data_IF_016252126228
#
_entry.id   IF_016252126228
#
_cell.length_a   1.000
_cell.length_b   1.000
_cell.length_c   1.000
_cell.angle_alpha   90.00
_cell.angle_beta   90.00
_cell.angle_gamma   90.00
#
_symmetry.space_group_name_H-M   'P 1'
#
loop_
_entity.id
_entity.type
_entity.pdbx_description
1 polymer ?
#
# COMPACT_ATOMS: atom_id res chain seq x y z
N UNK A 1 18.10 -36.34 7.11
CA UNK A 1 18.43 -37.64 7.71
C UNK A 1 17.51 -38.37 8.05
N UNK A 2 16.35 -38.52 8.20
CA UNK A 2 15.27 -38.97 8.79
C UNK A 2 15.02 -40.11 9.22
N UNK A 3 16.38 -40.94 9.19
CA UNK A 3 15.90 -42.22 9.61
C UNK A 3 16.44 -42.27 11.20
N UNK A 4 17.42 -41.55 11.74
CA UNK A 4 17.52 -41.35 12.75
C UNK A 4 16.81 -40.59 14.05
N UNK A 5 15.82 -40.08 13.60
CA UNK A 5 14.68 -39.88 14.35
C UNK A 5 14.11 -40.73 15.25
N UNK A 6 13.72 -41.57 14.87
CA UNK A 6 13.20 -43.37 15.29
C UNK A 6 14.17 -43.98 16.23
N UNK A 7 15.20 -43.71 16.21
CA UNK A 7 16.62 -44.56 16.83
C UNK A 7 16.79 -43.75 17.95
N UNK A 8 16.57 -42.51 18.31
CA UNK A 8 17.29 -41.46 19.01
C UNK A 8 16.70 -41.16 19.89
N UNK A 9 16.25 -42.19 21.01
CA UNK A 9 14.78 -42.40 21.98
C UNK A 9 14.45 -40.80 22.53
N UNK A 10 14.82 -40.11 21.95
CA UNK A 10 13.87 -38.61 21.72
C UNK A 10 12.32 -38.50 21.53
N UNK A 11 12.26 -39.54 20.88
CA UNK A 11 10.08 -39.54 20.63
C UNK A 11 9.54 -39.87 22.00
N UNK A 12 8.94 -39.14 22.72
CA UNK A 12 7.76 -39.59 23.76
C UNK A 12 6.30 -40.38 22.89
N UNK A 13 5.74 -40.80 23.71
CA UNK A 13 3.84 -41.05 23.44
C UNK A 13 3.47 -39.30 23.10
N UNK A 14 3.87 -38.50 23.52
CA UNK A 14 3.52 -37.14 23.31
C UNK A 14 3.92 -36.32 21.97
N UNK A 15 4.88 -36.87 21.60
CA UNK A 15 5.24 -36.16 20.78
C UNK A 15 4.50 -36.24 19.29
N UNK A 16 4.74 -35.14 18.46
CA UNK A 16 3.68 -35.02 17.58
C UNK A 16 5.04 -34.60 15.99
N UNK A 17 4.57 -35.51 15.15
CA UNK A 17 5.35 -35.20 13.88
C UNK A 17 4.66 -34.25 12.96
N UNK A 18 5.14 -32.89 12.26
CA UNK A 18 4.22 -31.91 11.71
C UNK A 18 4.63 -32.15 9.91
N UNK A 19 3.92 -33.32 9.28
CA UNK A 19 4.09 -33.62 7.80
C UNK A 19 4.00 -32.41 7.02
N UNK A 20 2.58 -31.66 7.16
CA UNK A 20 2.50 -30.31 6.32
C UNK A 20 2.88 -29.06 6.73
N UNK A 21 4.23 -28.38 6.55
CA UNK A 21 4.51 -27.69 7.39
C UNK A 21 4.54 -26.12 6.03
N UNK A 22 4.10 -26.39 5.22
CA UNK A 22 3.44 -25.24 4.14
C UNK A 22 2.01 -24.78 4.51
N UNK A 23 1.91 -23.34 4.82
CA UNK A 23 0.78 -23.27 4.85
C UNK A 23 -0.50 -23.61 3.52
N UNK A 24 0.11 -23.15 2.79
CA UNK A 24 -0.67 -23.51 1.30
C UNK A 24 -1.08 -24.76 1.15
N UNK A 25 0.05 -25.33 1.21
CA UNK A 25 -0.30 -27.18 0.91
C UNK A 25 -1.03 -27.88 1.87
N UNK A 26 -0.78 -27.30 3.28
CA UNK A 26 -1.80 -27.56 4.45
C UNK A 26 -3.11 -27.13 4.24
N UNK A 27 -3.77 -26.06 3.98
CA UNK A 27 -4.95 -25.83 3.69
C UNK A 27 -5.80 -26.61 2.48
N UNK A 28 -4.76 -26.65 1.46
CA UNK A 28 -5.07 -27.50 0.00
C UNK A 28 -5.40 -28.43 0.61
N UNK A 29 -4.77 -29.50 1.22
CA UNK A 29 -4.62 -30.57 1.61
C UNK A 29 -6.04 -30.74 2.43
N UNK A 30 -6.79 -30.22 3.47
CA UNK A 30 -8.00 -29.82 4.14
C UNK A 30 -9.27 -29.74 3.30
N UNK A 31 -9.27 -28.67 2.42
CA UNK A 31 -10.34 -28.44 1.90
C UNK A 31 -10.18 -28.25 -0.11
N UNK A 32 -9.38 -29.40 -0.62
CA UNK A 32 -8.89 -29.10 -2.61
C UNK A 32 -10.12 -28.28 -3.32
N UNK A 33 -11.37 -27.72 -2.60
CA UNK A 33 -12.34 -27.83 -3.84
C UNK A 33 -12.48 -26.21 -3.60
N UNK A 34 -11.65 -25.42 -2.51
CA UNK A 34 -11.38 -24.44 -2.94
C UNK A 34 -10.48 -23.73 -3.59
N UNK A 35 -10.33 -22.33 -3.79
CA UNK A 35 -9.26 -22.04 -4.37
C UNK A 35 -8.53 -21.05 -3.96
N UNK A 36 -7.22 -20.95 -3.66
CA UNK A 36 -6.81 -20.16 -2.30
C UNK A 36 -5.78 -19.12 -2.75
N UNK A 37 -5.88 -17.88 -2.39
CA UNK A 37 -5.03 -16.89 -2.91
C UNK A 37 -3.55 -16.92 -2.52
N UNK A 38 -2.59 -16.54 -3.07
CA UNK A 38 -1.00 -16.94 -3.48
C UNK A 38 -0.48 -16.42 -2.00
N UNK A 39 -0.61 -15.75 -1.47
CA UNK A 39 -0.35 -14.67 -0.38
C UNK A 39 -0.70 -14.68 0.98
N UNK A 40 -0.72 -15.59 1.79
CA UNK A 40 -0.54 -15.91 2.97
C UNK A 40 -0.05 -15.05 3.92
N UNK A 41 -0.91 -14.12 4.55
CA UNK A 41 0.05 -12.95 5.97
C UNK A 41 -0.04 -13.61 7.49
N UNK A 42 1.13 -12.97 7.69
CA UNK A 42 1.47 -13.41 9.32
C UNK A 42 0.42 -11.77 10.25
N UNK A 43 -0.45 -12.16 11.04
CA UNK A 43 -1.30 -11.49 12.51
C UNK A 43 -0.96 -11.67 13.50
N UNK A 44 -0.77 -10.90 14.16
CA UNK A 44 -0.68 -10.86 15.71
C UNK A 44 -1.92 -11.08 16.41
N UNK A 45 -2.51 -11.71 16.74
CA UNK A 45 -3.55 -11.72 17.69
C UNK A 45 -3.60 -12.00 18.68
N UNK A 46 -3.63 -11.07 20.50
CA UNK A 46 -3.70 -11.84 21.73
C UNK A 46 -2.56 -12.41 22.20
N UNK A 47 -1.33 -11.87 21.28
CA UNK A 47 0.16 -12.46 21.80
C UNK A 47 0.56 -13.38 21.01
N UNK A 48 -0.52 -14.00 20.15
CA UNK A 48 -0.35 -15.26 19.33
C UNK A 48 0.09 -15.01 18.08
N UNK A 49 0.52 -15.93 17.14
CA UNK A 49 0.90 -15.57 15.60
C UNK A 49 0.31 -16.41 15.01
N UNK A 50 -0.82 -15.52 14.18
CA UNK A 50 -1.75 -16.48 12.90
C UNK A 50 -1.15 -16.47 11.69
N UNK A 51 -1.21 -16.79 11.04
CA UNK A 51 -1.69 -16.79 9.41
C UNK A 51 -2.97 -16.67 9.00
N UNK A 52 -3.50 -16.05 8.34
CA UNK A 52 -4.23 -15.75 7.22
C UNK A 52 -4.52 -16.40 6.10
N UNK A 53 -5.16 -17.02 5.27
CA UNK A 53 -5.03 -16.88 4.18
C UNK A 53 -6.67 -17.27 3.72
N UNK A 54 -6.70 -16.13 2.42
CA UNK A 54 -7.88 -16.04 1.57
C UNK A 54 -8.19 -17.00 0.78
N UNK A 55 -9.38 -17.67 0.77
CA UNK A 55 -10.02 -18.75 -0.29
C UNK A 55 -11.25 -18.39 -0.81
N UNK A 56 -11.29 -18.68 -2.08
CA UNK A 56 -12.46 -18.37 -3.08
C UNK A 56 -13.05 -19.98 -3.24
N UNK A 57 -14.42 -19.12 -3.69
CA UNK A 57 -15.51 -20.16 -4.73
C UNK A 57 -15.05 -19.80 -5.69
N UNK A 58 -14.76 -20.63 -7.08
CA UNK A 58 -15.17 -20.38 -7.94
C UNK A 58 -15.72 -21.27 -9.38
N UNK A 59 -16.01 -20.42 -10.73
CA UNK A 59 -16.63 -21.71 -11.43
C UNK A 59 -16.34 -21.24 -12.71
N UNK A 60 -16.83 -22.36 -13.65
CA UNK A 60 -16.32 -21.70 -15.17
C UNK A 60 -18.10 -21.49 -16.08
N UNK A 61 -19.11 -21.72 -15.00
CA UNK A 61 -19.89 -22.48 -15.71
C UNK A 61 -21.53 -21.28 -15.19
N UNK A 62 -20.87 -20.04 -14.73
CA UNK A 62 -21.51 -18.79 -14.57
C UNK A 62 -22.04 -18.09 -16.16
N UNK A 63 -23.31 -18.10 -16.24
CA UNK A 63 -24.13 -17.62 -17.52
C UNK A 63 -23.92 -16.29 -17.97
N UNK A 64 -23.07 -16.01 -19.58
CA UNK A 64 -23.22 -14.66 -20.16
C UNK A 64 -21.96 -14.04 -19.06
N UNK A 65 -21.35 -14.54 -18.44
CA UNK A 65 -20.13 -14.01 -17.78
C UNK A 65 -18.60 -14.15 -18.44
N UNK A 66 -17.62 -13.42 -18.33
CA UNK A 66 -16.28 -13.81 -19.54
C UNK A 66 -15.49 -13.72 -18.61
N UNK A 67 -14.54 -14.77 -19.01
CA UNK A 67 -13.50 -15.58 -18.20
C UNK A 67 -12.68 -14.39 -17.68
N UNK A 68 -12.77 -15.10 -16.27
CA UNK A 68 -11.05 -13.99 -15.74
C UNK A 68 -9.97 -15.00 -16.14
N UNK A 69 -8.90 -14.31 -16.76
CA UNK A 69 -7.63 -14.21 -17.33
C UNK A 69 -6.71 -14.14 -15.82
N UNK A 70 -5.77 -14.65 -15.28
CA UNK A 70 -4.68 -14.02 -15.06
C UNK A 70 -3.67 -14.25 -15.64
N UNK A 71 -3.03 -12.68 -16.00
CA UNK A 71 -1.96 -12.56 -16.84
C UNK A 71 -0.76 -12.20 -16.10
N UNK A 72 -0.11 -13.51 -16.20
CA UNK A 72 1.39 -13.39 -15.45
C UNK A 72 2.49 -12.87 -16.03
N UNK A 73 3.84 -12.46 -16.15
CA UNK A 73 4.36 -11.89 -17.06
C UNK A 73 5.47 -12.68 -16.49
N UNK A 74 5.96 -13.63 -16.73
CA UNK A 74 7.52 -14.28 -16.40
C UNK A 74 8.31 -14.35 -17.18
N UNK A 75 9.89 -13.33 -16.34
CA UNK A 75 11.16 -12.84 -16.95
C UNK A 75 12.10 -14.50 -16.96
N UNK A 76 12.36 -15.02 -17.72
CA UNK A 76 13.04 -15.99 -17.95
C UNK A 76 14.05 -15.73 -19.06
N UNK A 77 15.53 -15.53 -17.82
CA UNK A 77 16.63 -15.31 -18.80
C UNK A 77 16.23 -13.78 -19.47
N UNK A 78 15.97 -13.17 -19.02
CA UNK A 78 15.54 -11.53 -20.45
C UNK A 78 14.65 -11.13 -20.95
N UNK A 79 13.70 -12.74 -21.65
CA UNK A 79 13.07 -12.60 -22.24
C UNK A 79 11.57 -12.49 -21.47
N UNK A 80 11.09 -11.71 -21.88
CA UNK A 80 9.34 -11.76 -21.45
C UNK A 80 8.84 -12.70 -21.92
N UNK A 81 8.20 -13.56 -21.44
CA UNK A 81 6.89 -14.78 -21.70
C UNK A 81 5.61 -14.53 -21.21
N UNK A 82 4.52 -13.47 -21.95
CA UNK A 82 3.28 -13.06 -21.45
C UNK A 82 2.90 -14.83 -21.36
N UNK A 83 2.83 -15.37 -20.59
CA UNK A 83 2.10 -16.95 -20.07
C UNK A 83 0.46 -17.05 -19.28
N UNK A 84 -0.18 -16.72 -20.55
CA UNK A 84 -1.53 -16.42 -20.46
C UNK A 84 -1.90 -18.18 -20.05
N UNK A 85 -1.97 -18.74 -18.57
CA UNK A 85 -2.18 -19.42 -18.35
C UNK A 85 -2.99 -20.13 -16.73
N UNK A 86 -3.39 -19.40 -16.44
CA UNK A 86 -4.79 -19.61 -15.23
C UNK A 86 -6.20 -18.72 -15.63
N UNK A 87 -6.67 -19.59 -16.02
CA UNK A 87 -8.70 -19.34 -16.41
C UNK A 87 -8.70 -19.63 -15.30
N UNK A 88 -9.20 -18.62 -14.08
CA UNK A 88 -9.88 -18.99 -12.54
C UNK A 88 -11.12 -19.33 -12.75
N UNK A 89 -11.81 -19.29 -13.86
CA UNK A 89 -13.14 -19.66 -14.06
C UNK A 89 -13.64 -18.20 -14.68
N UNK A 90 -15.32 -17.98 -14.36
CA UNK A 90 -15.79 -16.55 -15.05
C UNK A 90 -17.05 -16.84 -13.57
N UNK A 91 -16.89 -16.57 -12.36
CA UNK A 91 -17.63 -16.57 -11.15
C UNK A 91 -16.66 -16.50 -10.06
N UNK A 92 -16.12 -15.57 -9.41
CA UNK A 92 -15.24 -15.60 -8.10
C UNK A 92 -15.99 -14.93 -7.05
N UNK A 93 -15.89 -15.57 -5.93
CA UNK A 93 -15.96 -15.00 -4.30
C UNK A 93 -15.31 -15.81 -3.13
N UNK A 94 -14.75 -14.26 -2.51
CA UNK A 94 -13.91 -14.28 -1.28
C UNK A 94 -15.06 -15.00 -0.07
N UNK A 95 -15.40 -16.19 -0.27
CA UNK A 95 -16.31 -16.83 0.45
C UNK A 95 -15.55 -17.20 2.05
N UNK A 96 -14.16 -17.42 2.08
CA UNK A 96 -13.57 -18.04 3.18
C UNK A 96 -12.46 -17.20 3.77
N UNK A 97 -12.49 -17.19 4.67
CA UNK A 97 -11.21 -16.88 5.13
C UNK A 97 -10.61 -17.86 6.37
N UNK A 98 -9.36 -17.84 6.11
CA UNK A 98 -8.54 -19.75 6.68
C UNK A 98 -7.44 -18.98 7.72
N UNK A 99 -7.77 -19.33 8.96
CA UNK A 99 -6.95 -18.85 9.88
C UNK A 99 -6.15 -19.95 10.24
N UNK A 100 -4.75 -20.04 10.79
CA UNK A 100 -3.61 -21.13 10.88
C UNK A 100 -3.28 -20.86 12.35
N UNK A 101 -3.21 -21.10 13.63
CA UNK A 101 -2.25 -20.98 13.80
C UNK A 101 -0.82 -21.43 14.09
N UNK A 102 -0.03 -20.30 14.26
CA UNK A 102 1.63 -20.65 13.84
C UNK A 102 2.36 -21.32 14.97
N UNK A 103 1.73 -22.14 15.47
CA UNK A 103 2.72 -22.55 16.82
C UNK A 103 2.13 -24.15 16.43
N UNK A 104 1.04 -24.62 16.54
CA UNK A 104 0.34 -25.96 16.75
C UNK A 104 0.34 -25.96 15.04
N UNK A 105 -0.03 -25.16 14.47
CA UNK A 105 -0.76 -25.32 13.13
C UNK A 105 -2.27 -25.95 12.84
N UNK A 106 -3.30 -25.48 13.94
CA UNK A 106 -4.57 -25.44 14.07
C UNK A 106 -5.19 -25.01 12.61
N UNK A 107 -6.22 -25.85 12.20
CA UNK A 107 -6.34 -24.73 11.01
C UNK A 107 -8.32 -24.33 10.99
N UNK A 108 -8.61 -23.36 11.08
CA UNK A 108 -9.94 -22.67 11.09
C UNK A 108 -10.57 -22.23 10.05
N UNK A 109 -11.58 -22.53 9.27
CA UNK A 109 -12.37 -22.29 8.10
C UNK A 109 -13.37 -20.98 8.28
N UNK A 110 -13.39 -20.12 8.27
CA UNK A 110 -14.46 -19.00 8.65
C UNK A 110 -15.41 -18.71 6.85
N UNK A 111 -16.80 -18.91 7.26
CA UNK A 111 -17.13 -18.88 6.16
C UNK A 111 -17.96 -17.00 6.13
N UNK A 112 -17.96 -16.71 5.27
CA UNK A 112 -18.70 -15.27 4.82
C UNK A 112 -19.75 -15.14 4.11
N UNK A 113 -20.57 -16.12 3.69
CA UNK A 113 -21.74 -15.83 3.29
C UNK A 113 -23.06 -15.65 3.92
N UNK A 114 -22.62 -15.78 4.99
CA UNK A 114 -23.85 -15.32 5.96
C UNK A 114 -23.49 -13.75 6.50
N UNK A 115 -22.59 -13.01 5.93
CA UNK A 115 -22.25 -11.49 6.26
C UNK A 115 -23.03 -10.64 4.93
N UNK A 116 -22.93 -9.32 5.31
CA UNK A 116 -23.91 -8.61 4.58
C UNK A 116 -23.07 -8.44 3.10
N UNK A 117 -23.47 -8.70 2.21
CA UNK A 117 -22.71 -8.64 1.07
C UNK A 117 -22.12 -9.18 -0.45
N UNK A 118 -21.97 -10.78 0.86
CA UNK A 118 -21.01 -11.66 0.69
C UNK A 118 -22.06 -12.98 0.62
N UNK A 119 -22.96 -12.69 0.20
CA UNK A 119 -23.87 -14.28 -0.53
C UNK A 119 -22.80 -14.85 -1.21
N UNK A 120 -22.89 -16.42 -1.14
CA UNK A 120 -22.47 -17.09 -2.55
C UNK A 120 -22.77 -18.39 -2.53
N UNK A 121 -24.13 -18.83 -3.08
CA UNK A 121 -24.60 -19.85 -3.16
C UNK A 121 -23.78 -21.19 -3.41
N UNK A 122 -22.11 -20.96 -4.07
CA UNK A 122 -21.11 -22.09 -3.88
C UNK A 122 -20.23 -22.64 -2.30
N UNK A 123 -20.34 -21.32 -1.31
CA UNK A 123 -19.93 -21.74 -0.37
C UNK A 123 -21.11 -22.19 0.12
N UNK A 124 -22.27 -21.91 -0.03
CA UNK A 124 -23.66 -22.25 1.05
C UNK A 124 -23.80 -24.05 0.76
N UNK A 125 -23.34 -24.21 -0.33
CA UNK A 125 -23.19 -25.66 -1.03
C UNK A 125 -22.34 -26.50 0.05
N UNK A 126 -20.94 -25.74 -0.21
CA UNK A 126 -20.34 -26.69 0.63
C UNK A 126 -20.25 -26.46 2.25
N UNK A 127 -20.96 -25.43 3.06
CA UNK A 127 -21.14 -25.34 3.92
C UNK A 127 -22.73 -26.61 4.32
N UNK A 128 -23.00 -27.19 3.76
CA UNK A 128 -23.99 -28.27 4.02
C UNK A 128 -23.69 -29.60 3.52
N UNK A 129 -22.64 -29.52 2.78
CA UNK A 129 -21.41 -30.95 2.41
C UNK A 129 -20.53 -31.16 3.66
N UNK A 130 -20.09 -30.19 4.17
CA UNK A 130 -19.10 -30.13 5.11
C UNK A 130 -19.52 -29.46 6.46
N UNK A 131 -20.59 -30.00 7.55
CA UNK A 131 -21.12 -29.33 8.53
C UNK A 131 -20.17 -28.48 9.74
N UNK A 132 -19.18 -29.49 9.44
CA UNK A 132 -18.40 -29.02 10.38
C UNK A 132 -16.95 -28.81 10.19
N UNK A 133 -16.77 -28.46 8.85
CA UNK A 133 -15.63 -27.67 7.99
C UNK A 133 -15.54 -26.38 8.34
N UNK A 134 -16.71 -25.37 8.16
CA UNK A 134 -16.71 -24.10 8.58
C UNK A 134 -16.99 -23.79 9.68
N UNK A 135 -16.63 -22.25 10.28
CA UNK A 135 -16.82 -21.85 11.10
C UNK A 135 -18.09 -20.59 10.74
N UNK A 136 -18.83 -19.85 11.55
CA UNK A 136 -19.45 -19.03 10.92
C UNK A 136 -18.41 -17.72 11.54
N UNK A 137 -17.86 -16.33 10.37
CA UNK A 137 -17.40 -15.37 10.48
C UNK A 137 -17.79 -14.71 11.71
N UNK A 138 -18.97 -14.64 12.14
CA UNK A 138 -19.40 -13.75 13.52
C UNK A 138 -18.80 -14.53 14.51
N UNK A 139 -18.40 -16.11 15.02
CA UNK A 139 -17.30 -16.90 15.53
C UNK A 139 -15.82 -16.39 15.46
N UNK A 140 -15.53 -15.77 14.51
CA UNK A 140 -14.02 -15.31 14.63
C UNK A 140 -13.72 -14.71 15.60
N UNK A 141 -12.66 -14.48 16.11
CA UNK A 141 -12.49 -13.52 17.94
C UNK A 141 -12.46 -11.85 16.82
N UNK A 142 -13.07 -10.78 17.89
CA UNK A 142 -13.06 -9.62 17.31
C UNK A 142 -11.37 -9.40 16.66
N UNK A 143 -10.52 -9.47 17.70
CA UNK A 143 -9.37 -9.36 17.45
C UNK A 143 -8.92 -9.43 16.20
N UNK A 144 -9.14 -10.87 15.81
CA UNK A 144 -8.59 -11.58 14.49
C UNK A 144 -9.41 -10.91 13.20
N UNK A 145 -10.77 -10.31 13.76
CA UNK A 145 -11.52 -9.30 12.52
C UNK A 145 -10.92 -8.30 11.84
N UNK A 146 -10.26 -7.42 13.00
CA UNK A 146 -9.53 -6.39 12.57
C UNK A 146 -8.12 -6.64 11.55
N UNK A 147 -7.91 -7.80 11.23
CA UNK A 147 -6.46 -8.01 11.02
C UNK A 147 -7.08 -8.34 9.72
N UNK A 148 -8.43 -8.84 8.85
CA UNK A 148 -8.93 -8.97 7.31
C UNK A 148 -8.52 -8.34 6.42
N UNK A 149 -8.17 -8.16 5.78
CA UNK A 149 -7.76 -7.37 3.92
C UNK A 149 -8.29 -8.11 3.60
N UNK A 150 -9.23 -6.86 2.27
CA UNK A 150 -9.36 -7.49 0.91
C UNK A 150 -8.45 -8.42 0.11
N UNK A 151 -8.86 -9.36 -0.57
CA UNK A 151 -7.64 -9.92 -0.86
C UNK A 151 -7.34 -9.31 -2.35
N UNK A 152 -5.61 -9.91 -2.69
CA UNK A 152 -5.13 -9.30 -3.89
C UNK A 152 -5.60 -9.55 -5.10
N UNK A 153 -5.87 -11.07 -5.40
CA UNK A 153 -6.29 -11.55 -6.18
C UNK A 153 -7.40 -11.56 -7.09
N UNK A 154 -8.53 -11.17 -6.06
CA UNK A 154 -9.83 -11.06 -6.58
C UNK A 154 -9.59 -9.48 -6.69
N UNK A 155 -9.13 -8.60 -6.39
CA UNK A 155 -9.12 -7.22 -6.48
C UNK A 155 -8.51 -6.90 -7.35
N UNK A 156 -7.80 -7.47 -8.21
CA UNK A 156 -7.20 -7.61 -9.41
C UNK A 156 -7.84 -8.20 -10.75
N UNK A 157 -8.88 -8.99 -10.32
CA UNK A 157 -9.55 -9.57 -11.31
C UNK A 157 -10.49 -8.58 -11.75
N UNK A 158 -10.99 -7.72 -10.43
CA UNK A 158 -11.62 -6.92 -10.39
C UNK A 158 -10.95 -5.64 -11.21
N UNK A 159 -9.59 -5.08 -10.98
CA UNK A 159 -9.40 -4.15 -11.75
C UNK A 159 -9.19 -4.23 -12.91
N UNK A 160 -9.03 -5.80 -13.45
CA UNK A 160 -8.78 -5.99 -15.18
C UNK A 160 -10.26 -6.07 -15.41
N UNK A 161 -10.96 -6.27 -15.17
CA UNK A 161 -12.58 -5.77 -15.61
C UNK A 161 -12.73 -4.49 -16.02
N UNK A 162 -12.54 -3.72 -14.51
CA UNK A 162 -13.10 -2.68 -14.68
C UNK A 162 -12.18 -1.55 -16.16
N UNK A 163 -10.98 -2.28 -16.00
CA UNK A 163 -10.56 -1.07 -16.95
C UNK A 163 -10.97 -0.96 -18.23
N UNK A 164 -11.88 -1.90 -18.31
CA UNK A 164 -12.63 -2.10 -19.80
C UNK A 164 -13.91 -1.30 -19.84
N UNK A 165 -14.91 -2.36 -18.81
CA UNK A 165 -16.45 -2.21 -18.29
C UNK A 165 -16.52 -0.57 -17.59
N UNK A 166 -15.70 -0.22 -17.34
CA UNK A 166 -15.73 1.67 -16.71
C UNK A 166 -17.19 2.62 -17.83
N UNK A 167 -16.33 1.74 -19.31
CA UNK A 167 -16.55 2.69 -20.34
C UNK A 167 -18.51 2.29 -20.51
N UNK A 168 -19.61 2.69 -20.62
CA UNK A 168 -20.58 2.86 -20.34
C UNK A 168 -21.78 2.48 -21.78
N UNK A 169 -20.87 3.82 -22.39
CA UNK A 169 -21.29 3.76 -24.15
C UNK A 169 -20.89 2.60 -25.07
N UNK A 170 -21.62 2.28 -25.69
CA UNK A 170 -21.37 0.78 -26.76
C UNK A 170 -20.60 1.31 -27.80
N UNK A 171 -20.67 2.54 -28.13
CA UNK A 171 -19.67 2.69 -29.24
C UNK A 171 -18.31 2.96 -28.52
N UNK A 172 -18.24 3.23 -27.80
CA UNK A 172 -16.85 3.45 -27.24
C UNK A 172 -15.90 2.49 -26.42
N UNK A 173 -17.04 1.45 -26.06
CA UNK A 173 -16.85 0.16 -25.16
C UNK A 173 -15.79 -0.33 -26.77
N UNK A 174 -16.71 -0.63 -27.77
CA UNK A 174 -16.56 -1.39 -29.00
C UNK A 174 -15.17 -0.64 -30.00
N UNK A 175 -15.08 0.49 -29.39
CA UNK A 175 -14.28 1.26 -30.34
C UNK A 175 -12.42 1.55 -29.31
N UNK A 176 -12.53 1.18 -27.82
CA UNK A 176 -12.05 0.53 -27.05
C UNK A 176 -10.95 1.98 -26.81
N UNK A 177 -12.13 3.60 -26.67
CA UNK A 177 -11.55 4.61 -27.08
C UNK A 177 -11.25 5.34 -25.26
N UNK A 178 -11.55 4.60 -24.40
CA UNK A 178 -11.14 4.82 -23.09
C UNK A 178 -10.83 4.09 -22.55
N UNK A 179 -9.62 2.69 -22.49
CA UNK A 179 -9.66 1.59 -22.49
C UNK A 179 -8.49 2.63 -21.49
N UNK A 180 -8.51 1.77 -20.07
CA UNK A 180 -7.63 1.73 -19.15
C UNK A 180 -6.86 0.99 -19.15
N UNK A 181 -5.01 1.20 -18.25
CA UNK A 181 -4.48 0.39 -17.81
C UNK A 181 -3.59 0.20 -16.61
N UNK A 182 -3.30 -0.64 -15.93
CA UNK A 182 -2.51 -0.21 -14.56
C UNK A 182 -1.57 0.27 -14.56
N UNK A 183 -1.08 1.05 -13.97
CA UNK A 183 0.23 2.08 -14.12
C UNK A 183 1.26 0.96 -14.28
N UNK A 184 2.71 1.70 -14.68
CA UNK A 184 3.91 0.82 -14.50
C UNK A 184 4.90 1.20 -14.12
N UNK A 185 5.63 0.41 -13.09
CA UNK A 185 6.91 0.63 -12.66
C UNK A 185 8.25 -0.11 -13.35
N UNK A 186 9.49 0.35 -12.51
CA UNK A 186 10.35 -0.49 -12.91
C UNK A 186 10.16 -2.05 -12.12
N UNK A 187 10.80 -2.87 -13.19
CA UNK A 187 11.15 -3.83 -12.59
C UNK A 187 12.69 -3.78 -11.06
N UNK A 188 11.90 -4.91 -10.25
CA UNK A 188 12.26 -4.20 -8.49
C UNK A 188 13.59 -5.01 -8.85
N UNK A 189 13.74 -6.11 -9.69
CA UNK A 189 15.11 -6.81 -9.61
C UNK A 189 16.64 -6.32 -10.95
N UNK A 190 16.67 -4.77 -10.92
CA UNK A 190 18.04 -4.30 -11.52
C UNK A 190 17.84 -4.17 -13.32
N UNK A 191 16.46 -5.06 -13.61
CA UNK A 191 16.20 -4.82 -14.88
C UNK A 191 15.54 -3.82 -15.62
N UNK A 192 15.81 -3.46 -16.89
CA UNK A 192 15.20 -2.67 -18.06
C UNK A 192 14.34 -2.58 -18.43
N UNK A 193 13.40 -3.26 -17.44
CA UNK A 193 11.76 -3.68 -17.98
C UNK A 193 10.58 -2.87 -17.11
N UNK A 194 9.54 -2.36 -17.68
CA UNK A 194 8.85 -2.22 -17.20
C UNK A 194 8.00 -3.39 -16.52
N UNK A 195 7.07 -3.31 -15.46
CA UNK A 195 6.35 -4.20 -14.99
C UNK A 195 4.79 -3.41 -14.25
N UNK A 196 3.81 -4.21 -14.54
CA UNK A 196 2.73 -3.25 -13.43
C UNK A 196 2.99 -3.01 -12.10
N UNK A 197 2.08 -2.24 -11.75
CA UNK A 197 2.14 -1.96 -10.30
C UNK A 197 1.51 -2.87 -9.77
N UNK A 198 1.96 -3.40 -8.55
CA UNK A 198 0.91 -4.19 -7.45
C UNK A 198 0.57 -3.58 -6.49
N UNK A 199 -0.86 -3.79 -6.16
CA UNK A 199 -1.44 -3.05 -5.42
C UNK A 199 -1.30 -3.16 -3.90
N UNK A 200 -1.11 -2.71 -3.38
CA UNK A 200 -0.85 -2.09 -2.13
C UNK A 200 -1.63 -1.54 -0.76
N UNK A 201 -1.71 -1.89 0.41
CA UNK A 201 -2.15 -1.72 1.26
C UNK A 201 -1.73 -0.37 1.97
N UNK A 202 -2.90 0.64 2.32
CA UNK A 202 -2.29 2.28 3.40
C UNK A 202 -3.37 2.16 3.76
N UNK A 203 -2.81 2.92 5.15
CA UNK A 203 -4.24 3.59 5.87
C UNK A 203 -4.00 5.32 5.84
N UNK A 204 -5.06 5.33 5.28
CA UNK A 204 -5.61 6.82 4.86
C UNK A 204 -6.61 7.39 5.32
N UNK A 205 -6.69 8.33 5.09
CA UNK A 205 -8.13 9.35 5.38
C UNK A 205 -8.33 9.69 3.83
N UNK A 206 -9.65 9.16 3.21
CA UNK A 206 -10.55 9.70 2.46
C UNK A 206 -10.88 10.89 2.23
N UNK A 207 -10.58 11.96 1.33
CA UNK A 207 -11.57 13.33 1.04
C UNK A 207 -12.87 13.57 1.75
N UNK A 208 -13.90 12.41 1.68
CA UNK A 208 -15.34 12.57 2.49
C UNK A 208 -15.55 11.96 3.47
N UNK A 209 -14.35 11.25 3.93
CA UNK A 209 -14.25 10.98 5.01
C UNK A 209 -13.80 11.43 6.41
N UNK A 210 -14.41 10.89 7.83
CA UNK A 210 -13.75 11.83 9.33
C UNK A 210 -12.68 10.73 9.58
N UNK A 211 -12.33 9.81 8.79
CA UNK A 211 -11.50 8.81 9.75
C UNK A 211 -10.53 8.10 8.48
N UNK A 212 -9.32 7.66 9.13
CA UNK A 212 -8.72 6.75 8.81
C UNK A 212 -8.92 5.40 8.33
N UNK A 213 -8.80 5.02 7.15
CA UNK A 213 -9.51 3.59 6.58
C UNK A 213 -8.30 2.78 6.28
N UNK A 214 -7.96 1.53 6.13
CA UNK A 214 -7.49 0.60 5.26
C UNK A 214 -8.10 0.30 4.12
N UNK A 215 -6.79 0.34 3.15
CA UNK A 215 -7.52 0.06 1.92
C UNK A 215 -6.65 -0.89 0.74
N UNK A 216 -6.84 -1.32 0.25
CA UNK A 216 -6.19 -2.10 -0.96
C UNK A 216 -6.24 -1.17 -2.02
N UNK A 217 -4.79 -0.65 -2.55
CA UNK A 217 -5.27 0.74 -3.95
C UNK A 217 -4.43 0.60 -5.21
N UNK A 218 -5.09 0.42 -6.03
CA UNK A 218 -4.39 0.51 -7.78
C UNK A 218 -4.18 1.63 -8.44
N UNK A 219 -2.87 1.78 -8.80
CA UNK A 219 -3.29 3.51 -9.79
C UNK A 219 -3.79 2.70 -11.43
N UNK A 220 -4.23 3.79 -12.22
CA UNK A 220 -4.21 3.48 -13.36
C UNK A 220 -4.34 4.67 -14.86
N UNK A 221 -3.48 4.42 -15.47
CA UNK A 221 -3.14 5.29 -16.42
C UNK A 221 -4.05 4.88 -17.99
N UNK A 222 -4.13 6.14 -18.70
CA UNK A 222 -4.92 5.72 -20.40
C UNK A 222 -4.12 4.52 -20.83
N UNK A 223 -4.83 3.55 -21.70
CA UNK A 223 -4.02 3.03 -22.56
C UNK A 223 -2.86 3.57 -23.56
N UNK A 224 -1.29 3.01 -23.63
CA UNK A 224 -0.24 4.05 -24.22
C UNK A 224 -0.32 5.45 -23.42
N UNK A 225 -0.62 5.70 -22.49
CA UNK A 225 -0.08 7.49 -21.73
C UNK A 225 0.48 6.81 -20.48
N UNK A 226 1.48 7.72 -19.82
CA UNK A 226 2.21 7.33 -19.05
C UNK A 226 1.38 8.63 -17.47
N UNK A 227 0.73 9.17 -17.93
CA UNK A 227 -0.21 10.11 -16.77
C UNK A 227 -0.97 9.33 -16.21
N UNK A 228 -1.15 9.08 -14.64
CA UNK A 228 -2.05 9.00 -13.74
C UNK A 228 -3.41 9.57 -14.16
N UNK A 229 -5.14 8.86 -14.26
CA UNK A 229 -5.77 9.48 -14.34
C UNK A 229 -6.84 8.45 -13.52
N UNK A 230 -6.70 7.71 -12.78
CA UNK A 230 -7.52 7.27 -11.53
C UNK A 230 -6.92 6.30 -10.60
N UNK A 231 -7.26 6.33 -9.73
CA UNK A 231 -7.24 4.64 -8.00
C UNK A 231 -8.33 4.09 -8.86
N UNK A 232 -8.25 2.96 -8.29
CA UNK A 232 -9.00 2.20 -7.47
C UNK A 232 -8.74 1.56 -6.19
N UNK A 233 -9.44 1.86 -5.12
CA UNK A 233 -9.67 1.22 -3.90
C UNK A 233 -10.18 0.22 -3.38
N UNK A 234 -10.07 -0.55 -2.39
CA UNK A 234 -11.21 -1.44 -2.07
C UNK A 234 -10.97 -1.18 -0.02
N UNK A 235 -11.66 -1.03 0.43
CA UNK A 235 -12.13 -0.97 1.79
C UNK A 235 -11.77 -2.46 2.64
N UNK A 236 -11.20 -2.64 3.37
CA UNK A 236 -10.53 -3.64 4.15
C UNK A 236 -11.53 -3.67 5.86
N UNK A 237 -11.59 -2.19 6.08
CA UNK A 237 -11.97 -2.19 7.70
C UNK A 237 -13.26 -2.93 7.56
N UNK A 238 -13.55 -3.95 8.55
CA UNK A 238 -14.93 -4.10 8.93
C UNK A 238 -16.04 -2.80 9.65
N UNK A 239 -16.88 -3.11 9.62
CA UNK A 239 -17.52 -2.01 9.98
C UNK A 239 -17.80 -2.23 11.23
N UNK A 240 -18.54 -1.32 12.18
CA UNK A 240 -18.80 -0.85 13.71
C UNK A 240 -19.51 -2.34 14.15
N UNK A 241 -18.57 -2.92 15.35
CA UNK A 241 -18.99 -3.63 16.18
C UNK A 241 -18.59 -4.92 15.37
N UNK A 242 -17.67 -4.65 14.33
CA UNK A 242 -16.68 -6.00 13.90
C UNK A 242 -18.04 -6.88 12.98
N UNK A 243 -18.77 -6.15 12.24
CA UNK A 243 -19.85 -6.45 11.06
C UNK A 243 -18.93 -6.40 10.01
N UNK A 244 -19.18 -6.16 8.79
CA UNK A 244 -18.45 -6.59 7.32
C UNK A 244 -18.58 -4.80 6.99
N UNK A 245 -19.63 -3.95 7.46
CA UNK A 245 -19.62 -2.97 7.19
C UNK A 245 -19.67 -2.45 5.84
N UNK A 246 -18.37 -1.53 5.42
CA UNK A 246 -18.29 -1.43 4.10
C UNK A 246 -17.19 -2.00 3.97
N UNK A 247 -16.87 -3.14 4.07
CA UNK A 247 -15.73 -4.23 3.72
C UNK A 247 -15.94 -4.78 2.40
N UNK A 248 -14.83 -4.45 1.56
CA UNK A 248 -14.71 -5.41 -0.35
C UNK A 248 -15.67 -4.09 -0.62
N UNK A 249 -16.01 -2.93 -0.59
CA UNK A 249 -16.66 -2.07 -1.47
C UNK A 249 -15.41 -1.38 -2.18
N UNK A 250 -15.44 -0.93 -3.49
CA UNK A 250 -14.75 -0.78 -4.51
C UNK A 250 -15.20 0.92 -4.70
N UNK A 251 -14.57 1.78 -4.88
CA UNK A 251 -13.93 3.02 -5.03
C UNK A 251 -12.93 3.16 -5.94
N UNK A 252 -13.66 3.97 -6.99
CA UNK A 252 -12.59 4.80 -8.25
C UNK A 252 -12.76 6.48 -7.93
N UNK A 253 -11.48 6.61 -7.59
CA UNK A 253 -11.21 8.11 -7.45
C UNK A 253 -10.80 8.33 -9.09
N UNK A 254 -11.16 9.42 -9.67
CA UNK A 254 -10.92 10.05 -11.15
C UNK A 254 -10.61 11.09 -10.84
N UNK A 255 -8.93 11.87 -11.51
CA UNK A 255 -8.28 12.46 -11.25
C UNK A 255 -9.20 13.92 -12.14
N UNK A 256 -9.23 15.19 -12.04
CA UNK A 256 -9.39 16.21 -12.38
C UNK A 256 -9.18 16.34 -14.13
N UNK A 257 -10.35 16.24 -15.13
CA UNK A 257 -10.02 16.15 -16.60
C UNK A 257 -8.61 17.22 -17.03
N UNK A 258 -7.82 17.69 -17.30
CA UNK A 258 -6.69 18.54 -17.68
C UNK A 258 -5.49 18.74 -16.55
N UNK A 259 -5.49 17.91 -15.76
CA UNK A 259 -4.43 17.97 -14.78
C UNK A 259 -3.56 16.92 -14.93
N UNK A 260 -2.25 17.15 -15.43
CA UNK A 260 -1.26 15.78 -15.65
C UNK A 260 -0.90 15.70 -14.10
N UNK A 261 -1.01 14.45 -13.72
CA UNK A 261 -0.75 13.36 -12.76
C UNK A 261 0.52 13.03 -13.29
N UNK A 262 1.50 12.43 -12.70
CA UNK A 262 2.52 12.09 -12.95
C UNK A 262 2.33 10.29 -12.69
N UNK A 263 2.98 9.74 -13.94
CA UNK A 263 2.91 8.21 -13.45
C UNK A 263 3.81 7.59 -12.47
N UNK A 264 3.77 6.60 -11.95
CA UNK A 264 4.30 5.46 -11.36
C UNK A 264 5.81 5.71 -11.62
N UNK A 265 5.67 4.93 -13.50
CA UNK A 265 7.24 5.27 -13.79
C UNK A 265 7.66 6.00 -14.41
N UNK A 266 6.45 7.97 -14.07
CA UNK A 266 7.56 8.98 -14.66
C UNK A 266 8.48 9.41 -13.56
N UNK A 267 7.45 9.00 -11.96
CA UNK A 267 8.28 9.17 -10.92
C UNK A 267 9.74 7.99 -10.87
N UNK A 268 9.73 7.53 -11.42
CA UNK A 268 11.06 6.03 -11.67
C UNK A 268 11.65 6.85 -12.82
N UNK A 269 11.68 7.50 -13.38
CA UNK A 269 12.34 8.12 -14.22
C UNK A 269 13.08 9.77 -13.96
N UNK A 270 12.18 10.21 -12.95
CA UNK A 270 12.98 11.37 -12.12
C UNK A 270 14.01 11.16 -11.81
N UNK A 271 13.74 10.00 -10.75
CA UNK A 271 14.87 9.01 -10.00
C UNK A 271 16.01 8.66 -10.74
N UNK A 272 15.69 8.38 -11.79
CA UNK A 272 17.15 7.87 -12.70
C UNK A 272 17.35 9.31 -13.15
N UNK A 273 17.03 10.40 -13.48
CA UNK A 273 17.26 11.14 -13.93
C UNK A 273 17.84 12.51 -12.81
N UNK A 274 17.54 12.14 -11.65
CA UNK A 274 18.62 13.19 -10.90
C UNK A 274 20.32 12.12 -10.64
N UNK A 275 20.53 13.38 -10.50
CA UNK A 275 22.43 13.22 -10.73
C UNK A 275 22.89 12.34 -9.62
N UNK A 276 22.72 12.87 -8.23
CA UNK A 276 22.67 12.31 -7.23
C UNK A 276 22.53 10.56 -6.81
N UNK A 277 20.39 10.78 -7.12
CA UNK A 277 20.52 9.11 -6.41
C UNK A 277 20.76 8.10 -7.74
N UNK A 278 21.20 8.91 -9.05
CA UNK A 278 21.28 8.18 -10.30
C UNK A 278 22.87 7.50 -10.19
N UNK A 279 23.97 8.37 -9.35
CA UNK A 279 25.35 7.91 -9.21
C UNK A 279 25.42 6.57 -7.76
N UNK A 280 24.31 7.42 -6.88
CA UNK A 280 24.62 6.19 -5.99
C UNK A 280 24.09 4.95 -6.48
N UNK A 281 22.91 4.96 -6.92
CA UNK A 281 22.15 3.71 -7.22
C UNK A 281 23.39 3.29 -8.15
N UNK A 282 23.57 3.40 -8.82
CA UNK A 282 25.02 3.37 -9.95
C UNK A 282 25.97 2.84 -9.35
N UNK A 283 26.80 2.61 -8.38
CA UNK A 283 27.70 2.78 -7.31
C UNK A 283 27.11 1.25 -6.49
N UNK A 284 25.73 1.44 -6.07
CA UNK A 284 25.46 0.27 -5.31
C UNK A 284 24.88 -1.37 -6.39
N UNK A 285 24.66 -0.62 -7.53
CA UNK A 285 24.61 -1.72 -8.30
C UNK A 285 25.81 -1.99 -8.79
N UNK A 286 26.99 -2.07 -7.95
CA UNK A 286 28.21 -2.56 -9.04
C UNK A 286 28.76 -3.67 -7.76
N UNK A 287 29.35 -4.40 -8.36
CA UNK A 287 30.36 -5.97 -7.71
C UNK A 287 30.22 -6.35 -6.71
N UNK A 288 29.07 -7.29 -6.55
CA UNK A 288 28.49 -8.05 -4.89
C UNK A 288 27.58 -7.74 -4.26
N UNK A 289 26.84 -6.47 -4.96
CA UNK A 289 25.62 -6.36 -4.03
C UNK A 289 24.57 -5.70 -5.39
N UNK A 290 23.63 -6.11 -4.92
CA UNK A 290 21.97 -5.58 -6.02
C UNK A 290 21.02 -4.54 -5.32
N UNK A 291 20.75 -3.57 -6.10
CA UNK A 291 19.70 -2.62 -5.76
C UNK A 291 18.29 -3.44 -6.36
N UNK A 292 17.81 -3.43 -4.82
CA UNK A 292 16.47 -3.35 -5.01
C UNK A 292 15.29 -2.08 -5.22
N UNK A 293 14.90 -2.25 -6.09
CA UNK A 293 13.60 -1.06 -6.36
C UNK A 293 11.89 -1.46 -5.77
N UNK A 294 11.39 -0.71 -4.32
CA UNK A 294 10.22 -1.72 -3.75
C UNK A 294 9.43 -1.14 -4.92
N UNK A 295 8.06 -1.74 -4.13
CA UNK A 295 7.02 -1.02 -4.85
C UNK A 295 6.81 0.31 -4.74
N UNK A 296 6.64 1.09 -5.70
CA UNK A 296 6.50 2.66 -5.77
C UNK A 296 4.86 3.17 -5.10
N UNK A 297 4.41 3.36 -3.95
CA UNK A 297 3.19 3.94 -3.69
C UNK A 297 2.67 5.19 -4.38
N UNK A 298 1.76 5.66 -4.66
CA UNK A 298 1.28 6.45 -5.04
C UNK A 298 -0.08 7.26 -3.94
N UNK A 299 0.60 8.16 -3.09
CA UNK A 299 -0.57 7.92 -2.10
C UNK A 299 -0.95 9.64 -2.18
N UNK A 300 -2.90 9.94 -2.35
CA UNK A 300 -3.46 10.97 -2.19
C UNK A 300 -3.36 11.82 -0.71
N UNK A 301 -2.87 12.86 -0.94
CA UNK A 301 -2.51 13.81 0.21
C UNK A 301 -3.08 15.09 -0.15
N UNK A 302 -4.50 15.25 0.62
CA UNK A 302 -5.33 16.70 -0.12
C UNK A 302 -5.49 16.77 -1.69
N UNK A 303 -4.62 17.93 -1.87
CA UNK A 303 -4.39 18.28 -3.20
C UNK A 303 -3.50 17.97 -4.43
N UNK A 304 -3.11 16.94 -3.48
CA UNK A 304 -1.58 16.28 -4.44
C UNK A 304 -1.58 14.75 -3.83
N UNK A 305 -0.24 14.50 -4.54
CA UNK A 305 0.05 12.84 -4.62
C UNK A 305 1.86 13.36 -3.86
N UNK A 306 1.39 11.93 -2.92
CA UNK A 306 3.02 12.09 -2.58
C UNK A 306 3.25 10.46 -3.05
N UNK A 307 4.25 10.72 -3.56
CA UNK A 307 4.81 9.11 -4.05
C UNK A 307 6.22 8.51 -2.93
N UNK A 308 5.90 7.68 -3.20
CA UNK A 308 7.27 6.61 -1.51
C UNK A 308 7.65 5.52 -2.48
N UNK A 309 8.71 5.83 -2.70
CA UNK A 309 9.51 4.36 -3.13
C UNK A 309 10.77 3.83 -2.10
N UNK A 310 10.40 2.66 -1.46
CA UNK A 310 11.50 2.36 -0.83
C UNK A 310 13.13 1.57 -1.36
N UNK A 311 14.01 1.88 -0.95
CA UNK A 311 15.50 1.15 -1.80
C UNK A 311 16.28 0.88 -0.99
N UNK A 312 16.26 -0.53 -1.80
CA UNK A 312 17.07 -2.23 -0.77
C UNK A 312 18.30 -2.44 -1.50
N UNK A 313 19.04 -2.62 -0.73
CA UNK A 313 20.70 -3.49 -0.80
C UNK A 313 20.55 -4.65 -0.42
N UNK A 314 20.80 -5.70 -1.14
CA UNK A 314 21.18 -6.95 -1.07
C UNK A 314 22.56 -7.37 -1.54
N UNK A 315 22.85 -7.94 -0.62
CA UNK A 315 24.84 -8.64 -1.02
C UNK A 315 24.34 -10.11 -1.74
N UNK A 316 25.22 -10.51 -3.23
CA UNK A 316 24.74 -11.30 -3.83
C UNK A 316 25.67 -12.99 -3.28
N UNK A 317 26.24 -12.76 -1.96
CA UNK A 317 26.93 -14.24 -1.08
C UNK A 317 25.53 -14.17 0.07
N UNK A 318 24.72 -12.99 0.68
CA UNK A 318 23.83 -13.26 1.41
C UNK A 318 22.77 -12.52 0.94
N UNK A 319 21.46 -13.01 0.36
CA UNK A 319 20.81 -12.45 -0.01
C UNK A 319 19.58 -12.39 0.96
N UNK A 320 20.02 -10.97 1.93
CA UNK A 320 18.89 -10.33 3.11
C UNK A 320 18.94 -8.65 2.62
N UNK A 321 17.73 -8.49 1.87
CA UNK A 321 17.19 -7.08 1.63
C UNK A 321 17.63 -6.46 2.84
N UNK A 322 18.55 -5.30 2.75
CA UNK A 322 18.37 -4.20 3.91
C UNK A 322 18.15 -2.75 2.97
N UNK A 323 16.89 -1.91 4.13
CA UNK A 323 16.40 -0.72 3.43
C UNK A 323 17.41 0.39 3.62
N UNK A 324 17.78 0.80 2.57
CA UNK A 324 19.39 2.13 2.87
C UNK A 324 18.69 3.60 1.87
N UNK A 325 17.51 3.60 1.39
CA UNK A 325 16.84 4.75 1.46
C UNK A 325 15.30 4.78 1.08
N UNK A 326 14.52 6.34 1.23
CA UNK A 326 13.25 5.61 1.32
C UNK A 326 13.51 7.45 0.01
N UNK A 327 12.97 7.47 -1.16
CA UNK A 327 12.76 8.11 -1.77
C UNK A 327 11.21 8.70 -1.68
N UNK A 328 10.92 10.37 -1.67
CA UNK A 328 9.73 11.07 -1.45
C UNK A 328 9.86 11.49 -2.80
N UNK A 329 8.24 11.96 -3.25
CA UNK A 329 8.19 12.36 -4.16
C UNK A 329 6.56 13.61 -4.48
N UNK A 330 6.88 14.43 -5.14
CA UNK A 330 5.60 15.43 -5.38
C UNK A 330 5.10 15.60 -6.89
N UNK A 331 4.04 16.11 -7.24
CA UNK A 331 3.57 16.35 -8.42
C UNK A 331 4.63 17.31 -9.16
N UNK A 332 5.45 17.15 -10.64
CA UNK A 332 6.20 18.05 -10.94
C UNK A 332 7.93 17.48 -10.87
N UNK A 333 7.88 16.44 -10.64
CA UNK A 333 9.63 15.99 -10.49
C UNK A 333 10.84 16.44 -9.28
N UNK A 334 9.27 16.81 -8.30
CA UNK A 334 10.46 17.16 -7.27
C UNK A 334 10.59 16.19 -6.52
N UNK A 335 11.58 15.29 -6.36
CA UNK A 335 11.75 14.05 -5.63
C UNK A 335 13.33 14.41 -4.54
N UNK A 336 12.97 13.80 -3.30
CA UNK A 336 14.22 13.70 -2.63
C UNK A 336 14.23 12.48 -1.62
N UNK A 337 15.25 12.11 -1.09
CA UNK A 337 15.36 10.74 -0.44
C UNK A 337 16.18 11.09 0.79
N UNK A 338 16.10 9.99 1.90
CA UNK A 338 16.36 9.82 3.30
C UNK A 338 16.84 8.27 3.52
N UNK A 339 17.72 8.18 5.36
CA UNK A 339 17.69 6.96 5.04
C UNK A 339 16.62 6.47 6.14
N UNK A 340 15.87 7.38 5.98
CA UNK A 340 14.21 6.89 7.07
C UNK A 340 13.14 7.94 6.05
N UNK A 341 12.02 7.89 6.25
CA UNK A 341 10.87 8.32 5.66
C UNK A 341 10.40 10.08 6.34
N UNK A 342 11.09 10.19 7.62
CA UNK A 342 10.91 11.41 8.28
C UNK A 342 11.65 12.21 7.65
N UNK A 343 13.65 11.86 7.44
CA UNK A 343 13.99 12.59 6.88
C UNK A 343 13.87 12.67 5.29
N UNK A 344 13.75 11.61 4.69
CA UNK A 344 13.00 12.65 3.16
C UNK A 344 12.02 12.70 3.17
N UNK A 345 11.06 13.21 4.10
CA UNK A 345 9.77 14.37 4.11
C UNK A 345 9.97 15.30 4.65
N UNK A 346 11.22 15.35 5.13
CA UNK A 346 11.52 16.88 6.19
C UNK A 346 12.70 17.73 4.87
N UNK A 347 13.22 17.00 3.99
CA UNK A 347 13.89 17.65 2.76
C UNK A 347 13.28 17.93 1.56
N UNK A 348 11.95 17.02 1.65
CA UNK A 348 11.11 17.48 1.02
C UNK A 348 10.23 18.53 0.97
N UNK A 349 9.79 18.99 2.61
CA UNK A 349 8.85 19.82 2.98
C UNK A 349 9.56 21.08 3.65
N UNK A 350 10.70 20.94 4.02
CA UNK A 350 11.82 22.06 4.62
C UNK A 350 11.34 21.19 5.74
N UNK A 351 12.38 22.27 6.95
CA UNK A 351 12.24 22.48 8.70
C UNK A 351 11.11 22.39 8.85
N UNK A 352 9.76 22.56 8.75
CA UNK A 352 8.68 22.75 9.06
C UNK A 352 7.45 21.54 9.04
N UNK A 353 7.54 20.14 9.47
CA UNK A 353 6.44 20.00 9.82
C UNK A 353 6.52 20.40 11.34
N UNK A 354 4.95 19.78 11.54
CA UNK A 354 4.63 19.91 12.99
C UNK A 354 4.85 18.63 13.55
N UNK A 355 5.80 18.56 14.16
CA UNK A 355 6.40 17.52 15.22
C UNK A 355 4.90 16.65 16.12
N UNK A 356 3.65 16.45 15.61
CA UNK A 356 2.99 15.88 16.13
C UNK A 356 3.79 14.78 17.18
N UNK A 357 3.87 15.70 18.44
CA UNK A 357 3.99 14.12 19.91
C UNK A 357 3.35 13.65 20.43
N UNK A 358 3.16 12.35 19.86
CA UNK A 358 2.46 11.21 20.53
C UNK A 358 3.01 11.10 21.97
N UNK A 359 2.08 12.12 23.01
CA UNK A 359 2.10 11.70 24.02
C UNK A 359 2.54 10.43 24.45
N UNK A 360 3.34 9.60 24.63
CA UNK A 360 3.61 8.36 25.33
C UNK A 360 4.45 8.76 26.60
N UNK A 361 3.51 8.48 27.71
CA UNK A 361 4.25 8.50 29.07
C UNK A 361 5.46 7.24 29.12
N UNK A 362 6.96 8.04 29.70
CA UNK A 362 7.78 7.06 30.15
C UNK A 362 9.51 7.44 30.27
N UNK A 363 10.00 8.51 30.84
CA UNK A 363 11.13 9.26 30.74
C UNK A 363 11.87 7.74 30.75
N UNK A 364 12.72 8.46 29.98
CA UNK A 364 14.68 8.84 30.77
C UNK A 364 15.62 9.75 29.78
N UNK A 365 15.96 10.63 30.34
CA UNK A 365 16.73 11.69 30.02
C UNK A 365 18.39 11.17 29.72
N UNK A 366 18.76 11.71 28.44
CA UNK A 366 20.33 11.42 27.74
C UNK A 366 20.18 12.81 27.17
N UNK A 367 21.03 13.60 27.76
CA UNK A 367 21.85 14.88 27.65
C UNK A 367 22.90 15.11 26.03
N UNK A 368 21.83 16.23 25.64
CA UNK A 368 22.51 16.50 24.68
C UNK A 368 23.93 17.81 24.65
N UNK A 369 24.73 17.69 23.63
CA UNK A 369 25.84 18.75 23.84
C UNK A 369 25.60 19.52 22.91
N UNK A 370 25.73 20.65 22.74
CA UNK A 370 25.57 21.53 22.08
C UNK A 370 25.90 21.86 20.88
N UNK A 371 25.24 21.63 20.05
CA UNK A 371 25.85 22.62 18.54
C UNK A 371 25.22 23.56 18.29
N UNK A 372 26.36 24.57 17.84
CA UNK A 372 25.87 26.10 17.95
C UNK A 372 25.13 26.53 16.79
N UNK A 373 24.14 26.31 16.17
CA UNK A 373 23.64 26.90 14.75
C UNK A 373 22.75 28.31 15.49
N UNK A 374 23.59 29.39 14.63
CA UNK A 374 23.29 30.71 14.77
C UNK A 374 21.96 31.43 13.95
N UNK A 375 20.41 31.20 14.57
CA UNK A 375 19.30 31.71 13.83
C UNK A 375 19.27 33.14 13.93
N UNK A 376 18.82 33.82 12.95
CA UNK A 376 18.19 34.76 13.38
C UNK A 376 17.02 35.23 14.55
N UNK A 377 17.43 35.98 15.24
CA UNK A 377 16.97 36.55 16.37
C UNK A 377 15.54 36.22 16.52
N UNK A 378 15.37 34.91 17.46
CA UNK A 378 13.66 34.23 17.36
C UNK A 378 12.78 35.48 17.56
N UNK A 379 12.88 36.41 18.19
CA UNK A 379 12.64 37.86 18.61
C UNK A 379 12.06 38.61 17.32
N UNK A 380 12.41 38.46 16.00
CA UNK A 380 12.51 39.27 15.25
C UNK A 380 10.64 38.36 14.61
N UNK A 381 11.34 36.99 13.92
CA UNK A 381 10.15 35.92 13.30
C UNK A 381 9.22 36.25 14.09
N UNK A 382 8.85 36.09 15.75
CA UNK A 382 7.93 36.52 15.81
C UNK A 382 7.26 37.28 15.99
N UNK A 383 7.92 38.55 16.16
CA UNK A 383 7.33 40.14 15.29
C UNK A 383 6.81 40.28 14.03
N UNK A 384 7.60 39.68 13.38
CA UNK A 384 7.49 39.70 11.72
C UNK A 384 5.66 39.06 11.52
N UNK A 385 5.28 38.11 12.27
CA UNK A 385 4.01 37.09 12.32
C UNK A 385 3.17 38.05 12.85
N UNK A 386 3.06 38.48 14.14
CA UNK A 386 2.39 39.58 15.12
C UNK A 386 2.24 40.87 14.21
N UNK A 387 2.81 41.07 13.23
CA UNK A 387 2.56 42.44 12.59
C UNK A 387 1.66 42.01 11.05
N UNK A 388 2.06 40.54 10.84
CA UNK A 388 1.00 40.37 10.03
C UNK A 388 -0.36 39.96 10.46
N UNK A 389 -0.48 39.26 11.53
CA UNK A 389 -1.62 38.73 12.03
C UNK A 389 -2.47 40.41 12.31
N UNK A 390 -1.61 41.00 12.98
CA UNK A 390 -2.44 42.37 12.99
C UNK A 390 -2.95 43.33 11.73
N UNK A 391 -2.16 43.30 10.67
CA UNK A 391 -2.36 43.71 9.06
C UNK A 391 -3.57 42.95 8.60
N UNK A 392 -3.71 41.85 8.44
CA UNK A 392 -5.03 40.76 8.32
C UNK A 392 -6.06 41.55 9.33
N UNK A 393 -5.81 42.00 10.29
CA UNK A 393 -7.29 42.38 11.27
C UNK A 393 -7.35 43.66 10.52
N UNK A 394 -6.65 44.19 10.54
CA UNK A 394 -7.59 45.63 9.84
C UNK A 394 -7.92 45.43 8.18
N UNK A 395 -7.39 45.03 7.28
CA UNK A 395 -7.49 44.10 6.11
C UNK A 395 -8.76 43.81 6.11
N UNK A 396 -9.56 43.14 7.14
CA UNK A 396 -10.61 42.44 7.50
C UNK A 396 -11.66 43.44 8.16
N UNK A 397 -11.30 44.89 8.26
CA UNK A 397 -12.17 45.89 8.99
C UNK A 397 -12.09 47.19 8.49
N UNK A 398 -11.43 46.82 7.09
CA UNK A 398 -12.05 47.90 6.02
C UNK A 398 -11.09 49.44 6.24
N UNK A 399 -9.75 49.17 7.26
CA UNK A 399 -8.92 49.95 7.65
C UNK A 399 -7.58 50.23 7.00
N UNK A 400 -7.83 50.51 5.75
CA UNK A 400 -6.84 50.64 5.30
C UNK A 400 -5.15 51.53 5.32
N UNK A 401 -5.39 52.26 5.74
CA UNK A 401 -4.50 53.56 6.23
C UNK A 401 -3.25 52.81 7.27
N UNK A 402 -3.99 51.93 8.43
CA UNK A 402 -3.35 50.98 9.03
C UNK A 402 -2.87 49.67 8.76
N UNK A 403 -3.75 49.37 7.92
CA UNK A 403 -3.07 47.97 6.99
C UNK A 403 -1.98 48.17 6.45
N UNK A 404 -1.66 49.42 5.49
CA UNK A 404 -0.58 49.90 5.56
C UNK A 404 0.80 50.23 6.14
N UNK A 405 0.39 50.81 7.45
CA UNK A 405 1.09 50.72 8.20
C UNK A 405 2.08 49.71 8.71
N UNK A 406 1.03 49.06 9.02
CA UNK A 406 1.65 47.57 10.00
C UNK A 406 2.55 46.93 8.48
N UNK A 407 2.35 46.80 7.04
CA UNK A 407 2.96 46.19 6.07
C UNK A 407 4.30 46.48 5.97
N UNK A 408 4.25 47.99 6.44
CA UNK A 408 5.40 48.70 6.39
C UNK A 408 6.02 48.48 7.45
N UNK A 409 5.69 48.15 8.57
CA UNK A 409 6.47 47.43 10.24
C UNK A 409 6.93 46.52 10.19
N UNK A 410 5.90 45.53 9.37
CA UNK A 410 6.51 43.99 8.15
C UNK A 410 7.65 44.01 7.62
N UNK A 411 7.83 44.91 6.82
CA UNK A 411 9.15 45.23 5.41
C UNK A 411 10.10 45.60 6.34
N UNK A 412 9.97 46.39 6.90
CA UNK A 412 11.34 47.04 8.15
C UNK A 412 11.80 45.42 8.72
N UNK A 413 10.60 44.69 9.74
CA UNK A 413 11.23 43.83 10.19
C UNK A 413 11.61 42.78 9.24
N UNK A 414 11.39 42.47 8.38
CA UNK A 414 11.71 41.33 7.18
C UNK A 414 13.38 41.94 6.69
N UNK A 415 13.49 42.83 6.48
CA UNK A 415 14.79 44.01 6.25
C UNK A 415 15.35 43.87 6.99
N UNK A 416 15.62 43.75 8.80
CA UNK A 416 16.33 43.55 9.99
C UNK A 416 16.72 42.06 9.52
N UNK A 417 15.82 41.19 9.50
CA UNK A 417 15.76 39.83 9.15
C UNK A 417 17.11 39.10 8.10
N UNK A 418 16.18 39.68 6.97
CA UNK A 418 17.90 39.90 5.60
C UNK A 418 19.09 40.22 6.33
N UNK A 419 18.64 41.14 6.94
CA UNK A 419 20.44 41.62 7.89
C UNK A 419 20.96 41.12 8.60
N UNK A 420 20.40 40.15 9.40
CA UNK A 420 20.79 39.71 10.47
C UNK A 420 21.34 37.67 9.75
N UNK A 421 20.85 37.81 8.66
CA UNK A 421 21.49 36.69 8.07
C UNK A 421 23.05 36.85 7.49
N UNK A 422 24.25 35.93 7.76
CA UNK A 422 25.33 36.32 7.39
C UNK A 422 25.19 35.47 5.83
#
# INVERSE_FOLDING_TARGET
DTRNIIFSGKIKNTSRMLFNRSISQRVRTIAPFLQYDKDPYIVVSEGKIYWIQDAYTTTHMFPYSEPMTERITEVLGGKKRVTQQNIWGNYIRNSVKVVIDAYDGSVTYYIMTGEKGQADPIADCYKKIFPNLFKEYSTMPDDLKRHIRYPQSMFMIQAAKYAAYHMNDAKQFYNKEDLWQFSTEKMQEGGSGEQPVEPYYVILQLPDNDKEEFLLMLPYTPNRKKNMIAWLAAKCDPGNGNDLGEYGNLIVYNFPKGELVDGTIQVEAYIDQDPEMSQELALWSQRGSKVIRGNLLAIPMNQSILYVEPIYLEAEASPIPVLRRIVVGLKGGRIEWGETLQEALYTLFGTTMPVTTTDETGGKSIEKAPITEVFPSANLTKRAIEQYDQAQKYLRSGNWAKYGEEMDKLRQTLIQMQKEQP
#
